data_IF_818038548168
#
_entry.id   IF_818038548168
#
_cell.length_a   1.000
_cell.length_b   1.000
_cell.length_c   1.000
_cell.angle_alpha   90.00
_cell.angle_beta   90.00
_cell.angle_gamma   90.00
#
_symmetry.space_group_name_H-M   'P 1'
#
loop_
_entity.id
_entity.type
_entity.pdbx_description
1 polymer ?
#
# COMPACT_ATOMS: atom_id res chain seq x y z
N UNK A 1 19.53 23.64 7.40
CA UNK A 1 20.41 24.63 7.20
C UNK A 1 20.85 24.21 5.35
N UNK A 2 20.41 24.92 4.52
CA UNK A 2 20.94 24.71 3.08
C UNK A 2 22.07 25.49 2.63
N UNK A 3 23.07 24.51 2.78
CA UNK A 3 24.36 25.22 2.51
C UNK A 3 24.96 25.18 0.54
N UNK A 4 24.50 25.93 -0.11
CA UNK A 4 25.05 26.19 -1.46
C UNK A 4 26.92 26.72 -1.33
N UNK A 5 27.82 25.79 -1.37
CA UNK A 5 28.75 25.75 -2.12
C UNK A 5 29.06 26.99 -3.10
N UNK A 6 29.15 28.10 -3.11
CA UNK A 6 30.15 29.31 -4.38
C UNK A 6 30.78 28.15 -5.33
N UNK A 7 31.36 28.80 -6.41
CA UNK A 7 31.65 28.01 -7.30
C UNK A 7 32.74 28.91 -7.12
N UNK A 8 33.51 29.37 -5.86
CA UNK A 8 34.89 29.78 -5.67
C UNK A 8 34.87 30.08 -3.86
N UNK A 9 35.76 28.97 -3.15
CA UNK A 9 36.26 29.51 -2.20
C UNK A 9 36.19 29.83 -0.92
N UNK A 10 35.25 30.22 -0.83
CA UNK A 10 34.58 30.90 1.06
C UNK A 10 33.26 30.62 0.83
N UNK A 11 33.21 29.55 2.13
CA UNK A 11 32.17 29.28 2.77
C UNK A 11 30.92 31.14 3.47
N UNK A 12 30.62 31.44 2.66
CA UNK A 12 29.51 32.40 3.16
C UNK A 12 28.42 31.53 3.81
N UNK A 13 28.48 32.03 4.95
CA UNK A 13 27.42 31.29 5.70
C UNK A 13 25.88 32.13 5.31
N UNK A 14 25.47 32.68 3.95
CA UNK A 14 24.78 32.89 3.47
C UNK A 14 23.41 32.08 3.61
N UNK A 15 22.63 32.51 4.97
CA UNK A 15 21.28 31.92 4.74
C UNK A 15 20.46 32.61 3.67
N UNK A 16 19.96 31.56 2.91
CA UNK A 16 19.15 31.87 1.49
C UNK A 16 17.95 32.47 2.52
N UNK A 17 16.98 33.67 1.70
CA UNK A 17 15.93 34.34 2.20
C UNK A 17 15.05 33.61 2.15
N UNK A 18 14.35 32.90 3.49
CA UNK A 18 12.71 32.64 3.11
C UNK A 18 11.76 33.04 2.64
N UNK A 19 11.22 32.43 1.98
CA UNK A 19 10.18 33.37 0.77
C UNK A 19 8.58 32.83 1.95
N UNK A 20 7.99 33.94 1.89
CA UNK A 20 7.12 33.90 2.82
C UNK A 20 5.55 33.22 2.06
N UNK A 21 5.76 32.66 0.61
CA UNK A 21 4.70 31.88 0.38
C UNK A 21 5.00 32.14 -1.06
N UNK A 22 4.51 30.63 -2.04
CA UNK A 22 4.96 30.63 -3.33
C UNK A 22 4.68 31.15 -4.43
N UNK A 23 5.20 31.11 -5.67
CA UNK A 23 4.85 31.85 -6.36
C UNK A 23 3.43 32.01 -6.59
N UNK A 24 2.82 33.18 -7.44
CA UNK A 24 1.47 33.61 -7.59
C UNK A 24 1.37 32.93 -9.24
N UNK A 25 0.55 31.69 -8.69
CA UNK A 25 0.18 31.42 -10.26
C UNK A 25 -1.56 31.40 -10.48
N UNK A 26 -1.97 31.39 -11.76
CA UNK A 26 -3.23 31.76 -12.10
C UNK A 26 -4.14 30.36 -11.23
N UNK A 27 -4.30 29.53 -10.60
CA UNK A 27 -5.28 28.53 -9.83
C UNK A 27 -4.47 28.46 -8.41
N UNK A 28 -3.78 29.62 -8.04
CA UNK A 28 -3.38 29.87 -6.73
C UNK A 28 -2.22 29.33 -6.26
N UNK A 29 -1.71 29.77 -4.58
CA UNK A 29 -0.15 29.44 -4.50
C UNK A 29 -0.33 28.19 -4.19
N UNK A 30 -0.95 27.81 -3.63
CA UNK A 30 -1.36 26.20 -3.21
C UNK A 30 -1.25 25.08 -4.75
N UNK A 31 -1.77 25.28 -5.69
CA UNK A 31 -1.93 25.33 -6.87
C UNK A 31 -0.41 24.77 -7.49
N UNK A 32 0.39 25.84 -7.02
CA UNK A 32 1.52 25.88 -7.54
C UNK A 32 2.63 24.82 -6.77
N UNK A 33 2.39 24.60 -5.46
CA UNK A 33 3.19 23.25 -4.64
C UNK A 33 2.60 22.03 -5.09
N UNK A 34 1.32 21.83 -5.19
CA UNK A 34 0.94 20.53 -5.65
C UNK A 34 1.69 20.17 -7.41
N UNK A 35 1.82 21.27 -7.81
CA UNK A 35 2.43 20.93 -9.37
C UNK A 35 4.05 20.43 -8.95
N UNK A 36 4.59 21.24 -7.75
CA UNK A 36 5.78 21.18 -8.22
C UNK A 36 6.54 19.55 -7.21
N UNK A 37 5.50 19.10 -6.46
CA UNK A 37 5.36 17.88 -5.83
C UNK A 37 4.39 16.59 -6.97
N UNK A 38 3.83 17.15 -7.72
CA UNK A 38 3.40 16.06 -8.92
C UNK A 38 4.35 16.08 -9.78
N UNK A 39 5.33 16.88 -9.75
CA UNK A 39 6.65 16.76 -11.16
C UNK A 39 7.93 16.15 -9.90
N UNK A 40 7.66 16.08 -8.77
CA UNK A 40 8.94 15.40 -8.06
C UNK A 40 8.61 15.37 -6.54
N UNK A 41 7.78 13.95 -6.63
CA UNK A 41 7.09 13.55 -5.27
C UNK A 41 8.13 13.16 -3.87
N UNK A 42 9.60 12.87 -4.21
CA UNK A 42 10.17 13.16 -3.28
C UNK A 42 10.52 14.31 -2.42
N UNK A 43 9.99 15.41 -2.90
CA UNK A 43 9.87 16.67 -1.88
C UNK A 43 8.95 16.10 -0.75
N UNK A 44 7.85 15.30 -0.92
CA UNK A 44 6.47 14.81 0.21
C UNK A 44 7.70 13.72 1.10
N UNK A 45 8.53 13.07 -0.09
CA UNK A 45 9.19 11.51 0.82
C UNK A 45 10.22 11.73 1.48
N UNK A 46 11.26 13.06 1.03
CA UNK A 46 12.20 13.15 1.63
C UNK A 46 11.92 13.34 2.95
N UNK A 47 12.87 11.90 3.81
CA UNK A 47 12.42 11.93 5.08
C UNK A 47 11.57 11.51 5.72
N UNK A 48 10.57 10.59 4.45
CA UNK A 48 9.66 9.85 4.91
C UNK A 48 10.09 8.41 5.46
N UNK A 49 10.26 8.28 6.81
CA UNK A 49 10.48 7.37 8.01
C UNK A 49 10.86 5.64 7.21
N UNK A 50 10.35 5.34 6.05
CA UNK A 50 10.30 3.74 5.64
C UNK A 50 10.74 3.78 3.90
N UNK A 51 11.69 3.27 3.63
CA UNK A 51 12.09 2.71 2.41
C UNK A 51 11.15 2.58 1.29
N UNK A 52 10.12 2.16 2.27
CA UNK A 52 8.72 1.50 0.91
C UNK A 52 8.46 2.80 0.13
N UNK A 53 8.42 3.91 0.80
CA UNK A 53 8.14 4.93 -0.03
C UNK A 53 8.60 5.64 -1.06
N UNK A 54 10.23 5.41 -1.13
CA UNK A 54 11.23 6.00 -1.63
C UNK A 54 11.02 5.89 -3.54
N UNK A 55 10.40 4.68 -3.67
CA UNK A 55 9.56 4.60 -5.14
C UNK A 55 8.66 5.24 -5.70
N UNK A 56 8.21 6.02 -4.69
CA UNK A 56 6.30 6.18 -5.11
C UNK A 56 6.39 6.89 -6.00
N UNK A 57 5.62 7.31 -7.33
CA UNK A 57 5.11 7.81 -8.18
C UNK A 57 4.53 8.68 -8.28
N UNK A 58 4.18 9.24 -8.94
CA UNK A 58 2.55 10.33 -8.77
C UNK A 58 1.62 9.91 -9.72
N UNK A 59 0.58 9.57 -9.51
CA UNK A 59 -0.68 9.48 -10.17
C UNK A 59 -1.51 10.29 -11.10
N UNK A 60 -1.48 11.45 -9.90
CA UNK A 60 -2.52 12.19 -10.02
C UNK A 60 -2.90 13.37 -8.99
N UNK A 61 -3.17 14.32 -9.29
CA UNK A 61 -3.88 15.86 -8.21
C UNK A 61 -6.04 15.98 -8.52
N UNK A 62 -5.92 16.18 -7.35
CA UNK A 62 -7.48 16.81 -7.46
C UNK A 62 -7.98 15.76 -7.63
N UNK A 63 -8.40 14.12 -6.86
CA UNK A 63 -8.98 12.88 -7.25
C UNK A 63 -10.12 13.20 -6.03
N UNK A 64 -10.96 12.95 -7.38
CA UNK A 64 -12.09 12.73 -6.52
C UNK A 64 -12.31 11.18 -6.24
N UNK A 65 -12.73 11.07 -4.89
CA UNK A 65 -13.11 10.02 -4.11
C UNK A 65 -14.76 10.20 -4.13
N UNK A 66 -15.24 8.70 -3.72
CA UNK A 66 -16.93 8.34 -3.49
C UNK A 66 -17.23 9.47 -2.10
N UNK A 67 -18.41 10.04 -2.12
CA UNK A 67 -19.00 11.12 -1.47
C UNK A 67 -18.53 12.39 -2.03
N UNK A 68 -17.68 12.76 -3.15
CA UNK A 68 -17.44 14.07 -3.59
C UNK A 68 -16.23 14.70 -3.03
N UNK A 69 -15.19 13.86 -1.74
CA UNK A 69 -14.13 14.20 -1.71
C UNK A 69 -12.84 14.39 -2.72
N UNK A 70 -11.98 15.64 -2.31
CA UNK A 70 -11.37 15.71 -3.26
C UNK A 70 -9.62 15.53 -2.72
N UNK A 71 -9.07 14.45 -3.02
CA UNK A 71 -7.60 14.06 -2.74
C UNK A 71 -6.55 15.28 -3.25
N UNK A 72 -6.09 16.14 -2.62
CA UNK A 72 -4.79 16.91 -3.14
C UNK A 72 -3.93 15.98 -4.01
N UNK A 73 -3.59 15.14 -4.11
CA UNK A 73 -2.26 14.33 -4.37
C UNK A 73 -2.36 12.80 -4.23
N UNK A 74 -1.99 11.72 -4.99
CA UNK A 74 -2.23 10.48 -4.91
C UNK A 74 -0.90 10.10 -5.46
N UNK A 75 0.22 9.64 -5.07
CA UNK A 75 0.89 8.68 -5.38
C UNK A 75 1.23 7.17 -5.23
N UNK A 76 1.69 5.96 -5.87
CA UNK A 76 1.74 4.92 -5.69
C UNK A 76 3.17 4.15 -6.07
N UNK A 77 3.77 3.53 -5.17
CA UNK A 77 5.02 2.69 -5.79
C UNK A 77 4.89 1.05 -6.40
N UNK A 78 5.89 1.05 -7.28
CA UNK A 78 6.07 -0.40 -7.84
C UNK A 78 4.87 -1.58 -7.25
N UNK A 79 5.50 -1.27 -5.67
CA UNK A 79 5.23 -3.10 -4.82
C UNK A 79 3.75 -2.30 -4.50
N UNK A 80 3.14 -1.63 -5.15
CA UNK A 80 1.55 -1.14 -5.03
C UNK A 80 1.07 -0.69 -3.56
N UNK A 81 2.39 0.56 -2.81
CA UNK A 81 2.06 1.03 -1.58
C UNK A 81 0.92 2.54 -1.99
N UNK A 82 0.61 3.07 -1.17
CA UNK A 82 0.10 3.57 -1.49
C UNK A 82 -0.26 5.64 -0.73
N UNK A 83 0.23 6.49 -1.22
CA UNK A 83 0.86 7.46 -0.72
C UNK A 83 -0.47 8.47 -0.47
N UNK A 84 -1.27 8.94 -0.15
CA UNK A 84 -2.05 10.31 0.17
C UNK A 84 -1.39 12.05 0.55
N UNK A 85 -1.43 13.09 -0.11
CA UNK A 85 -1.58 14.29 0.48
C UNK A 85 -2.26 15.05 0.52
N UNK A 86 -2.50 15.82 1.62
CA UNK A 86 -3.14 16.69 1.89
C UNK A 86 -2.20 18.17 2.22
N UNK A 87 -2.24 19.16 1.14
CA UNK A 87 -0.91 20.33 0.87
C UNK A 87 -1.23 21.38 0.99
N UNK A 88 -1.16 22.34 2.17
CA UNK A 88 -1.93 23.49 2.40
C UNK A 88 -0.62 24.70 3.00
N UNK A 89 -0.91 25.55 2.59
CA UNK A 89 -0.32 26.58 2.69
C UNK A 89 -0.44 27.32 4.28
N UNK A 90 0.64 27.50 4.86
CA UNK A 90 0.36 28.41 6.37
C UNK A 90 -0.07 29.20 7.03
N UNK A 91 -0.20 30.36 5.70
CA UNK A 91 -1.38 31.32 5.65
C UNK A 91 -2.89 30.94 5.51
N UNK A 92 -3.20 29.98 5.24
CA UNK A 92 -4.93 29.15 4.93
C UNK A 92 -5.26 29.44 7.02
N UNK A 93 -6.45 29.86 6.33
CA UNK A 93 -7.65 30.24 7.98
C UNK A 93 -7.93 28.68 8.35
N UNK A 94 -7.65 27.69 7.44
CA UNK A 94 -8.31 26.20 7.85
C UNK A 94 -8.13 25.87 9.15
N UNK A 95 -8.94 25.57 10.18
CA UNK A 95 -8.39 25.34 11.33
C UNK A 95 -7.56 23.88 11.53
N UNK A 96 -6.52 23.61 12.27
CA UNK A 96 -5.57 22.45 12.01
C UNK A 96 -5.88 21.50 12.44
N UNK A 97 -7.11 21.47 12.74
CA UNK A 97 -8.04 20.24 12.97
C UNK A 97 -8.85 19.64 11.52
N UNK A 98 -8.68 20.60 10.65
CA UNK A 98 -9.57 20.41 9.95
C UNK A 98 -8.79 19.74 8.46
N UNK A 99 -6.94 20.14 8.81
CA UNK A 99 -6.43 19.39 8.12
C UNK A 99 -6.20 17.80 8.56
N UNK A 100 -6.25 17.55 9.70
CA UNK A 100 -6.31 16.06 9.85
C UNK A 100 -7.20 15.53 9.50
N UNK A 101 -8.89 16.45 9.83
CA UNK A 101 -10.23 15.51 9.69
C UNK A 101 -9.94 15.36 8.00
N UNK A 102 -9.81 16.05 7.14
CA UNK A 102 -9.72 15.74 5.85
C UNK A 102 -9.15 14.40 5.62
N UNK A 103 -7.68 14.52 6.07
CA UNK A 103 -6.48 13.37 5.32
C UNK A 103 -7.61 11.95 6.09
N UNK A 104 -8.16 12.28 7.26
CA UNK A 104 -8.78 10.77 7.96
C UNK A 104 -10.12 10.50 6.99
N UNK A 105 -10.78 11.69 6.37
CA UNK A 105 -11.89 11.55 5.30
C UNK A 105 -11.04 10.95 4.43
N UNK A 106 -10.70 11.04 3.81
CA UNK A 106 -9.46 10.65 2.33
C UNK A 106 -9.27 9.00 2.58
N UNK A 107 -8.80 8.85 3.74
CA UNK A 107 -8.40 7.60 4.27
C UNK A 107 -9.30 6.65 4.25
N UNK A 108 -10.72 7.01 5.29
CA UNK A 108 -11.97 6.25 5.14
C UNK A 108 -12.81 6.12 3.92
N UNK A 109 -12.47 7.03 3.02
CA UNK A 109 -13.03 6.82 1.50
C UNK A 109 -12.51 6.00 0.48
N UNK A 110 -11.14 5.89 0.49
CA UNK A 110 -9.86 5.04 0.12
C UNK A 110 -10.23 3.59 0.69
N UNK A 111 -10.52 3.31 1.87
CA UNK A 111 -10.75 2.09 2.40
C UNK A 111 -11.45 1.29 2.03
N UNK A 112 -12.46 1.75 1.17
CA UNK A 112 -13.72 1.52 0.79
C UNK A 112 -13.83 0.93 -0.72
N UNK A 113 -12.74 1.43 -1.33
CA UNK A 113 -12.90 1.13 -2.65
C UNK A 113 -12.03 -0.08 -3.29
N UNK A 114 -12.48 -0.72 -4.62
CA UNK A 114 -12.03 -1.33 -5.19
C UNK A 114 -10.60 -1.08 -6.32
N UNK A 115 -9.45 -1.67 -6.56
CA UNK A 115 -8.49 -1.33 -7.80
C UNK A 115 -9.30 -0.29 -8.74
N UNK A 116 -10.26 -0.98 -9.58
CA UNK A 116 -10.84 -0.39 -10.37
C UNK A 116 -11.92 0.74 -10.24
N UNK A 117 -11.77 0.80 -9.36
CA UNK A 117 -12.66 2.23 -8.18
C UNK A 117 -11.50 2.95 -8.51
N UNK A 118 -10.60 3.33 -7.80
CA UNK A 118 -9.33 3.87 -7.85
C UNK A 118 -8.89 4.34 -8.86
N UNK A 119 -8.40 3.11 -9.90
CA UNK A 119 -8.36 3.74 -11.21
C UNK A 119 -8.89 4.11 -11.93
N UNK A 120 -10.26 3.88 -11.78
CA UNK A 120 -11.47 5.00 -12.67
C UNK A 120 -11.54 6.55 -12.22
N UNK A 121 -11.12 7.00 -10.34
CA UNK A 121 -11.35 8.14 -10.62
C UNK A 121 -9.63 8.86 -10.37
N UNK A 122 -8.80 7.97 -10.79
CA UNK A 122 -7.62 8.64 -10.93
C UNK A 122 -7.13 8.99 -12.34
N UNK A 123 -8.72 8.11 -13.31
CA UNK A 123 -8.64 8.37 -14.99
C UNK A 123 -9.01 9.94 -14.97
N UNK A 124 -9.90 9.95 -14.15
CA UNK A 124 -11.27 11.21 -13.88
C UNK A 124 -10.53 12.53 -13.73
N UNK A 125 -9.36 12.09 -13.18
CA UNK A 125 -9.10 13.53 -12.61
C UNK A 125 -8.59 14.68 -13.41
N UNK A 126 -8.69 15.59 -13.13
CA UNK A 126 -8.20 17.13 -13.73
C UNK A 126 -6.67 16.57 -14.88
N UNK A 127 -5.90 16.23 -13.89
CA UNK A 127 -4.30 16.11 -13.52
C UNK A 127 -4.07 14.70 -12.92
N UNK A 128 -4.36 14.03 -14.32
CA UNK A 128 -4.14 12.94 -13.88
C UNK A 128 -2.55 12.35 -14.39
N UNK A 129 -1.89 11.04 -14.58
CA UNK A 129 -0.57 10.64 -15.36
C UNK A 129 -0.99 9.30 -15.78
N UNK A 130 -2.52 9.03 -15.64
CA UNK A 130 -3.13 7.65 -16.46
C UNK A 130 -3.62 8.54 -17.35
N UNK A 131 -3.55 8.14 -18.80
CA UNK A 131 -3.99 8.46 -20.31
C UNK A 131 -4.04 7.31 -21.45
N UNK A 132 -4.84 6.99 -21.83
CA UNK A 132 -4.88 6.09 -23.15
C UNK A 132 -4.67 4.71 -22.55
N UNK A 133 -4.29 4.09 -22.87
CA UNK A 133 -4.16 2.94 -22.54
C UNK A 133 -2.95 2.48 -21.38
N UNK A 134 -2.66 3.50 -20.69
CA UNK A 134 -1.36 3.70 -19.65
C UNK A 134 -2.93 3.76 -17.93
N UNK A 135 -2.81 2.55 -17.44
CA UNK A 135 -3.23 2.08 -16.23
C UNK A 135 -2.22 2.78 -14.81
N UNK A 136 -2.98 2.26 -14.04
CA UNK A 136 -2.50 2.45 -12.48
C UNK A 136 -0.75 1.51 -12.68
N UNK A 137 -1.34 0.37 -13.01
CA UNK A 137 0.26 -0.52 -13.18
C UNK A 137 1.50 -0.28 -13.92
N UNK A 138 0.97 0.59 -14.76
CA UNK A 138 2.37 1.55 -15.90
C UNK A 138 2.53 2.92 -14.94
N UNK A 139 1.66 3.66 -14.66
CA UNK A 139 1.77 4.84 -14.41
C UNK A 139 2.88 4.46 -12.63
N UNK A 140 2.66 3.78 -11.83
CA UNK A 140 3.11 3.51 -10.73
C UNK A 140 4.68 2.98 -11.00
N UNK A 141 4.90 2.55 -12.63
CA UNK A 141 5.90 2.12 -12.54
C UNK A 141 5.96 0.30 -12.46
N UNK A 142 5.40 -0.10 -12.28
CA UNK A 142 4.93 -1.63 -11.93
C UNK A 142 5.48 -2.45 -13.35
N UNK A 143 5.10 -1.82 -14.24
CA UNK A 143 5.68 -2.43 -15.35
C UNK A 143 7.37 -2.60 -15.85
N UNK A 144 8.15 -1.56 -14.95
CA UNK A 144 9.56 -2.06 -14.85
C UNK A 144 9.95 -2.64 -13.88
N UNK A 145 9.32 -3.40 -13.13
CA UNK A 145 9.41 -4.62 -12.25
C UNK A 145 9.28 -5.94 -12.65
N UNK A 146 9.54 -6.85 -11.74
CA UNK A 146 8.74 -8.16 -12.23
C UNK A 146 7.59 -8.48 -11.79
N UNK A 147 6.59 -7.77 -11.37
CA UNK A 147 5.31 -8.03 -10.52
C UNK A 147 4.55 -7.78 -12.25
N UNK A 148 3.19 -8.75 -12.11
CA UNK A 148 2.62 -8.70 -13.43
C UNK A 148 1.16 -7.78 -12.93
N UNK A 149 0.20 -7.58 -13.75
CA UNK A 149 -0.30 -6.02 -13.89
C UNK A 149 -1.69 -6.98 -12.60
N UNK A 150 -1.56 -7.91 -12.94
CA UNK A 150 -2.86 -8.74 -11.70
C UNK A 150 -2.00 -8.73 -10.35
N UNK A 151 -0.68 -9.30 -9.98
CA UNK A 151 -0.13 -9.14 -8.60
C UNK A 151 0.04 -7.69 -8.26
N UNK A 152 0.54 -6.63 -9.29
CA UNK A 152 0.33 -5.01 -8.04
C UNK A 152 -1.03 -4.63 -7.86
N UNK A 153 -2.52 -5.34 -8.77
CA UNK A 153 -3.73 -4.56 -8.77
C UNK A 153 -4.00 -5.76 -7.18
N UNK A 154 -3.69 -6.42 -7.18
CA UNK A 154 -4.32 -7.32 -5.77
C UNK A 154 -3.35 -6.42 -4.51
N UNK A 155 -2.10 -6.13 -4.87
CA UNK A 155 -1.02 -5.52 -4.11
C UNK A 155 -2.01 -4.12 -3.31
N UNK A 156 -2.29 -3.61 -4.30
CA UNK A 156 -2.92 -1.81 -4.18
C UNK A 156 -4.47 -2.59 -3.56
N UNK A 157 -5.19 -3.68 -3.67
CA UNK A 157 -6.42 -4.22 -3.17
C UNK A 157 -6.45 -4.72 -1.63
N UNK A 158 -5.39 -5.28 -1.10
CA UNK A 158 -5.07 -5.66 0.11
C UNK A 158 -4.33 -4.38 0.93
N UNK A 159 -3.87 -3.39 0.05
CA UNK A 159 -3.41 -1.97 1.02
C UNK A 159 -4.50 -1.36 1.12
N UNK A 160 -5.54 -1.25 -0.08
CA UNK A 160 -6.94 -0.42 0.27
C UNK A 160 -7.67 -1.08 1.38
N UNK A 161 -7.83 -2.88 1.20
CA UNK A 161 -8.45 -3.52 2.35
C UNK A 161 -7.94 -3.24 3.41
N UNK A 162 -6.62 -3.65 4.26
CA UNK A 162 -5.82 -3.25 5.10
C UNK A 162 -5.86 -1.75 5.78
N UNK A 163 -6.00 -1.23 4.56
CA UNK A 163 -5.86 0.72 5.25
C UNK A 163 -4.52 0.94 5.02
N UNK A 164 -3.40 0.35 4.38
CA UNK A 164 -2.53 0.50 4.77
C UNK A 164 -1.81 1.51 3.39
N UNK A 165 -1.97 3.10 4.48
CA UNK A 165 -1.47 4.09 3.09
C UNK A 165 -0.74 5.20 4.22
N UNK A 166 -0.02 6.02 3.52
CA UNK A 166 0.69 7.34 4.32
C UNK A 166 0.17 8.13 3.83
N UNK A 167 -0.14 8.91 4.76
CA UNK A 167 -1.31 10.39 4.91
C UNK A 167 0.15 10.91 4.89
N UNK A 168 0.19 11.96 3.93
CA UNK A 168 0.90 13.04 3.90
C UNK A 168 0.60 14.41 4.14
N UNK A 169 0.84 15.12 5.03
CA UNK A 169 0.46 16.11 5.57
C UNK A 169 1.55 17.42 5.30
N UNK A 170 1.58 17.88 3.80
CA UNK A 170 2.39 19.14 3.62
C UNK A 170 2.02 20.22 3.51
N UNK A 171 3.13 21.17 4.56
CA UNK A 171 2.29 23.04 4.87
C UNK A 171 3.73 23.39 4.47
N UNK A 172 4.14 24.91 3.77
CA UNK A 172 5.27 25.20 3.78
C UNK A 172 5.84 25.92 5.21
N UNK A 173 4.58 25.75 6.14
CA UNK A 173 4.79 26.37 7.80
C UNK A 173 4.29 25.02 8.72
N UNK A 174 4.84 24.48 9.28
CA UNK A 174 4.42 23.53 10.24
C UNK A 174 4.14 24.47 11.89
N UNK A 175 2.64 24.83 12.06
CA UNK A 175 2.70 25.31 13.31
C UNK A 175 3.24 23.84 14.58
N UNK A 176 4.03 24.30 15.23
CA UNK A 176 4.20 24.01 17.12
C UNK A 176 3.11 22.85 17.10
N UNK A 177 2.06 24.02 17.04
CA UNK A 177 0.81 23.07 17.96
C UNK A 177 0.08 21.52 17.05
N UNK A 178 -0.04 21.82 15.68
CA UNK A 178 -0.12 20.95 14.61
C UNK A 178 1.25 19.85 14.52
N UNK A 179 2.26 19.66 14.96
CA UNK A 179 3.42 19.20 14.87
C UNK A 179 3.48 18.04 16.21
N UNK A 180 2.73 18.89 17.42
CA UNK A 180 2.49 18.25 18.71
C UNK A 180 1.22 17.40 18.66
N UNK A 181 0.11 17.82 17.96
CA UNK A 181 -1.11 16.97 17.36
C UNK A 181 -1.02 15.50 16.82
N UNK A 182 0.11 15.91 15.69
CA UNK A 182 0.30 14.54 15.02
C UNK A 182 1.32 13.54 15.98
N UNK A 183 1.91 14.08 16.94
CA UNK A 183 3.15 13.11 16.90
C UNK A 183 2.12 12.61 18.85
N UNK A 184 1.86 13.51 19.57
CA UNK A 184 1.05 13.36 21.32
C UNK A 184 0.02 12.29 20.91
N UNK A 185 -1.22 12.62 19.65
CA UNK A 185 -2.48 12.28 19.73
C UNK A 185 -2.55 10.59 18.85
N UNK A 186 -1.69 11.12 17.69
CA UNK A 186 -1.69 9.73 17.15
C UNK A 186 -0.65 8.65 17.43
N UNK A 187 0.52 9.08 17.88
CA UNK A 187 1.39 8.22 17.89
C UNK A 187 0.86 7.55 19.59
N UNK A 188 0.20 7.73 20.30
CA UNK A 188 -0.73 7.03 21.59
C UNK A 188 -1.76 6.11 21.07
N UNK A 189 -1.93 6.23 19.82
CA UNK A 189 -3.29 4.91 19.21
C UNK A 189 -2.27 4.07 18.67
N UNK A 190 -2.66 2.53 19.78
CA UNK A 190 -1.79 1.89 19.35
C UNK A 190 -2.06 1.07 17.56
N UNK A 191 -3.36 1.58 17.24
CA UNK A 191 -3.88 0.63 16.02
C UNK A 191 -4.08 1.32 14.92
N UNK A 192 -3.82 2.28 14.81
CA UNK A 192 -3.86 2.71 13.72
C UNK A 192 -3.33 2.07 11.96
N UNK A 193 -4.07 1.62 11.42
CA UNK A 193 -3.67 0.95 10.25
C UNK A 193 -3.11 1.58 9.24
N UNK A 194 -2.97 3.18 9.26
CA UNK A 194 -2.43 3.89 8.35
C UNK A 194 -1.05 4.76 9.25
N UNK A 195 0.35 5.18 8.12
CA UNK A 195 1.30 6.21 8.39
C UNK A 195 0.60 6.91 8.40
N UNK A 196 1.24 8.21 9.34
CA UNK A 196 1.51 9.43 9.12
C UNK A 196 2.50 10.59 8.92
N UNK A 197 2.49 11.35 7.65
CA UNK A 197 4.07 12.07 8.27
C UNK A 197 3.54 13.52 7.94
N UNK A 198 4.59 14.18 8.70
CA UNK A 198 3.93 15.99 8.45
C UNK A 198 5.41 16.62 7.92
N UNK A 199 5.21 16.92 6.59
CA UNK A 199 6.65 17.64 6.07
C UNK A 199 6.31 19.06 6.04
N UNK A 200 6.97 19.87 6.28
CA UNK A 200 7.27 21.05 6.33
C UNK A 200 8.34 21.55 5.26
N UNK A 201 7.94 21.98 3.87
CA UNK A 201 8.11 22.49 2.96
C UNK A 201 8.26 24.07 2.60
N UNK A 202 10.10 23.93 3.30
CA UNK A 202 10.66 25.73 3.36
C UNK A 202 10.92 26.06 2.03
N UNK A 203 10.48 27.22 1.70
CA UNK A 203 10.79 27.86 0.71
C UNK A 203 11.53 28.96 0.61
N UNK A 204 12.47 29.18 -0.79
CA UNK A 204 14.03 30.27 -0.02
C UNK A 204 14.05 30.54 -1.66
N UNK A 205 14.56 31.84 -1.70
CA UNK A 205 14.39 32.61 -2.83
C UNK A 205 15.72 31.96 -3.53
N UNK A 206 16.13 31.58 -4.54
CA UNK A 206 17.31 31.86 -5.19
C UNK A 206 18.16 32.89 -5.63
N UNK A 207 19.11 33.08 -6.03
CA UNK A 207 20.23 34.17 -6.11
C UNK A 207 19.36 34.53 -7.69
N UNK A 208 19.53 33.41 -8.61
CA UNK A 208 19.23 33.38 -9.72
C UNK A 208 18.04 33.75 -10.24
N UNK A 209 16.92 33.85 -9.13
CA UNK A 209 15.72 34.27 -9.55
C UNK A 209 14.40 32.82 -9.35
N UNK A 210 15.30 31.86 -8.91
CA UNK A 210 14.47 30.44 -9.01
C UNK A 210 14.03 30.25 -7.46
N UNK A 211 13.13 29.39 -7.18
CA UNK A 211 12.94 28.82 -5.96
C UNK A 211 13.68 27.38 -5.43
N UNK A 212 13.75 27.57 -4.45
CA UNK A 212 14.96 25.92 -3.63
C UNK A 212 13.24 25.51 -2.73
N UNK A 213 13.05 24.47 -2.91
CA UNK A 213 11.95 23.34 -1.92
C UNK A 213 12.96 22.60 -0.93
N UNK A 214 12.70 23.33 0.43
CA UNK A 214 13.81 22.11 1.25
C UNK A 214 12.48 21.54 2.14
N UNK A 215 12.05 20.49 2.06
CA UNK A 215 11.57 19.51 2.84
C UNK A 215 11.82 19.07 4.03
N UNK A 216 11.17 19.04 5.36
CA UNK A 216 11.85 18.35 6.35
C UNK A 216 10.61 18.00 7.26
N UNK A 217 11.19 17.26 7.93
CA UNK A 217 9.95 15.87 8.34
C UNK A 217 9.39 16.76 9.63
N UNK A 218 8.42 16.95 10.34
CA UNK A 218 8.77 17.43 11.32
C UNK A 218 7.72 16.51 12.44
N UNK A 219 7.37 15.42 11.67
CA UNK A 219 6.86 14.83 13.14
C UNK A 219 6.25 13.17 12.09
N UNK A 220 6.37 11.93 12.49
CA UNK A 220 5.94 10.89 11.81
C UNK A 220 5.50 9.68 12.56
N UNK A 221 4.20 9.43 12.00
CA UNK A 221 3.42 8.19 13.11
C UNK A 221 3.75 7.11 12.10
N UNK A 222 4.84 6.12 11.87
CA UNK A 222 4.67 4.66 11.68
C UNK A 222 3.81 3.61 12.30
N UNK A 223 3.09 3.02 11.31
CA UNK A 223 2.10 1.88 11.37
C UNK A 223 3.71 0.74 12.25
N UNK A 224 3.73 0.54 13.63
CA UNK A 224 4.77 -0.05 14.28
C UNK A 224 3.25 -1.44 14.34
N UNK A 225 3.98 -2.25 14.08
CA UNK A 225 2.90 -3.70 14.55
C UNK A 225 3.58 -3.90 15.76
N UNK A 226 2.55 -3.67 16.62
CA UNK A 226 2.48 -3.54 18.45
C UNK A 226 1.79 -5.04 18.61
N UNK A 227 2.78 -6.33 18.35
CA UNK A 227 2.32 -7.51 19.11
C UNK A 227 1.10 -7.52 20.60
N UNK A 228 -0.32 -7.32 20.06
CA UNK A 228 -1.35 -7.27 21.35
C UNK A 228 -0.93 -8.77 21.90
N UNK A 229 -0.22 -8.86 22.76
CA UNK A 229 0.25 -10.20 23.22
C UNK A 229 -1.35 -10.40 24.19
N UNK A 230 -2.43 -10.87 23.89
CA UNK A 230 -3.46 -11.22 24.46
C UNK A 230 -3.50 -12.29 25.65
N UNK A 231 -3.30 -11.82 26.81
CA UNK A 231 -3.33 -13.22 27.94
C UNK A 231 -4.69 -13.71 27.61
N UNK A 232 -4.63 -15.09 27.49
CA UNK A 232 -5.66 -16.00 27.13
C UNK A 232 -6.23 -16.35 28.83
N UNK A 233 -7.71 -14.93 28.49
CA UNK A 233 -9.08 -15.68 29.25
C UNK A 233 -9.85 -16.64 28.68
N UNK A 234 -10.43 -17.28 28.37
CA UNK A 234 -10.84 -17.65 27.24
C UNK A 234 -12.86 -16.93 27.33
N UNK A 235 -12.74 -16.24 26.04
CA UNK A 235 -13.86 -15.28 25.78
C UNK A 235 -13.29 -15.61 23.93
N UNK A 236 -14.63 -15.91 23.67
CA UNK A 236 -15.11 -16.06 21.93
C UNK A 236 -14.42 -15.07 21.57
N UNK A 237 -13.37 -14.69 20.61
CA UNK A 237 -13.51 -13.71 19.95
C UNK A 237 -14.85 -13.90 18.57
N UNK A 238 -15.67 -13.08 19.11
CA UNK A 238 -16.68 -12.81 18.01
C UNK A 238 -15.69 -11.79 16.93
N UNK A 239 -15.24 -12.09 16.31
CA UNK A 239 -15.03 -11.04 15.08
C UNK A 239 -15.94 -9.93 14.69
N UNK A 240 -15.00 -9.28 15.04
CA UNK A 240 -15.77 -7.79 14.45
C UNK A 240 -15.88 -7.92 13.15
N UNK A 241 -16.39 -8.23 12.28
CA UNK A 241 -16.43 -8.70 11.22
C UNK A 241 -18.22 -8.27 11.02
N UNK A 242 -17.81 -6.94 11.60
CA UNK A 242 -19.45 -6.39 11.75
C UNK A 242 -19.27 -4.91 10.16
N UNK A 243 -19.67 -4.89 9.28
CA UNK A 243 -20.08 -3.95 8.56
C UNK A 243 -19.43 -4.45 7.20
N UNK A 244 -19.24 -5.22 6.65
CA UNK A 244 -19.08 -5.15 4.97
C UNK A 244 -20.07 -5.92 4.03
N UNK A 245 -21.51 -6.01 4.49
CA UNK A 245 -22.41 -6.37 3.94
C UNK A 245 -23.00 -5.15 3.53
N UNK A 246 -23.45 -5.42 2.14
CA UNK A 246 -23.76 -4.10 0.84
C UNK A 246 -22.86 -2.94 0.75
N UNK A 247 -22.60 -2.96 -0.32
CA UNK A 247 -22.61 -2.05 -1.46
C UNK A 247 -21.48 -2.70 -2.24
N UNK A 248 -21.36 -3.98 -2.82
CA UNK A 248 -21.26 -4.11 -4.28
C UNK A 248 -21.53 -3.73 -5.36
N UNK A 249 -21.61 -2.25 -5.55
CA UNK A 249 -22.36 -1.39 -6.62
C UNK A 249 -21.18 -1.89 -8.03
N UNK A 250 -21.40 -2.73 -8.68
CA UNK A 250 -20.49 -2.68 -10.09
C UNK A 250 -20.41 -1.33 -10.96
N UNK A 251 -19.43 -1.41 -10.96
CA UNK A 251 -18.85 -0.97 -12.21
C UNK A 251 -17.75 -1.83 -13.21
N UNK A 252 -18.46 -2.67 -13.99
CA UNK A 252 -18.06 -3.07 -15.31
C UNK A 252 -16.27 -3.04 -15.72
N UNK A 253 -15.96 -4.41 -15.10
CA UNK A 253 -15.01 -5.23 -15.45
C UNK A 253 -14.88 -6.49 -14.84
N UNK A 254 -16.19 -7.35 -15.10
CA UNK A 254 -16.40 -8.47 -14.42
C UNK A 254 -15.34 -9.40 -13.49
N UNK A 255 -15.57 -9.16 -12.56
CA UNK A 255 -14.97 -10.39 -11.56
C UNK A 255 -14.61 -11.42 -11.63
N UNK A 256 -13.95 -12.00 -12.46
CA UNK A 256 -13.71 -13.60 -12.81
C UNK A 256 -14.43 -14.51 -11.68
N UNK A 257 -15.48 -15.53 -12.72
CA UNK A 257 -15.80 -16.90 -11.70
C UNK A 257 -14.33 -17.61 -11.78
N UNK A 258 -14.63 -18.49 -10.77
CA UNK A 258 -13.71 -19.61 -10.56
C UNK A 258 -13.43 -20.47 -11.70
N UNK A 259 -14.48 -20.41 -13.03
CA UNK A 259 -14.84 -21.73 -13.70
C UNK A 259 -14.11 -20.20 -15.13
N UNK A 260 -13.88 -19.44 -15.03
CA UNK A 260 -13.27 -18.61 -16.32
C UNK A 260 -11.90 -18.73 -15.66
N UNK A 261 -11.18 -18.68 -14.54
CA UNK A 261 -10.21 -18.16 -14.07
C UNK A 261 -9.07 -20.09 -14.25
N UNK A 262 -10.17 -20.93 -14.08
CA UNK A 262 -9.68 -22.41 -14.22
C UNK A 262 -9.09 -22.18 -15.85
N UNK A 263 -10.30 -21.89 -16.80
CA UNK A 263 -10.53 -22.49 -18.17
C UNK A 263 -9.36 -21.72 -18.50
N UNK A 264 -8.90 -20.41 -18.18
CA UNK A 264 -7.53 -19.36 -18.93
C UNK A 264 -6.43 -20.37 -18.05
N UNK A 265 -6.19 -20.75 -16.79
CA UNK A 265 -5.08 -21.90 -15.77
C UNK A 265 -4.71 -22.74 -17.20
N UNK A 266 -5.51 -23.70 -17.63
CA UNK A 266 -5.52 -24.65 -18.28
C UNK A 266 -4.97 -24.54 -20.17
N UNK A 267 -5.28 -23.24 -20.15
CA UNK A 267 -4.39 -22.65 -21.84
C UNK A 267 -3.34 -22.67 -21.28
N UNK A 268 -2.80 -22.26 -20.09
CA UNK A 268 -1.00 -21.95 -19.04
C UNK A 268 -0.28 -23.65 -19.75
N UNK A 269 -1.49 -24.55 -19.19
CA UNK A 269 -0.47 -25.57 -18.85
C UNK A 269 -1.66 -26.69 -18.49
N UNK A 270 -1.32 -28.14 -19.82
CA UNK A 270 -2.39 -29.17 -19.51
C UNK A 270 -3.00 -29.93 -18.00
N UNK A 271 -3.53 -29.97 -17.88
CA UNK A 271 -3.66 -30.52 -16.03
C UNK A 271 -3.85 -29.76 -15.29
N UNK A 272 -3.72 -28.56 -15.41
CA UNK A 272 -3.33 -27.64 -14.31
C UNK A 272 -4.51 -26.96 -13.62
N UNK A 273 -5.67 -26.68 -13.99
CA UNK A 273 -6.84 -26.54 -13.21
C UNK A 273 -7.62 -27.78 -12.92
N UNK A 274 -7.53 -28.88 -13.18
CA UNK A 274 -7.56 -30.49 -12.21
C UNK A 274 -6.68 -30.61 -11.16
N UNK A 275 -5.42 -29.95 -11.57
CA UNK A 275 -4.69 -30.27 -10.26
C UNK A 275 -4.52 -29.14 -8.90
N UNK A 276 -5.16 -28.35 -9.61
CA UNK A 276 -5.60 -26.97 -8.89
C UNK A 276 -6.93 -27.02 -8.04
N UNK A 277 -7.66 -27.57 -8.57
CA UNK A 277 -9.05 -27.98 -8.09
C UNK A 277 -8.94 -29.36 -6.75
N UNK A 278 -8.36 -29.92 -7.24
CA UNK A 278 -7.86 -31.07 -6.11
C UNK A 278 -7.07 -30.52 -5.13
N UNK A 279 -5.93 -29.32 -5.30
CA UNK A 279 -5.32 -29.21 -4.17
C UNK A 279 -6.28 -28.51 -3.22
N UNK A 280 -7.28 -27.19 -3.95
CA UNK A 280 -7.93 -26.17 -3.45
C UNK A 280 -9.11 -27.07 -2.56
N UNK A 281 -9.30 -28.63 -3.08
CA UNK A 281 -10.42 -29.15 -1.94
C UNK A 281 -9.53 -29.32 -0.73
N UNK A 282 -8.43 -29.84 -0.69
CA UNK A 282 -7.41 -30.70 0.45
C UNK A 282 -6.80 -29.07 1.30
N UNK A 283 -6.79 -28.06 0.53
CA UNK A 283 -6.14 -26.69 0.95
C UNK A 283 -7.89 -26.43 2.21
N UNK A 284 -8.63 -26.66 1.42
CA UNK A 284 -9.81 -26.18 1.89
C UNK A 284 -10.09 -26.89 4.05
N UNK A 285 -9.57 -28.16 3.70
CA UNK A 285 -9.45 -28.93 5.27
C UNK A 285 -8.57 -28.57 5.73
N UNK A 286 -7.79 -27.94 5.62
CA UNK A 286 -6.93 -27.36 6.54
C UNK A 286 -6.96 -25.65 6.92
N UNK A 287 -8.21 -25.02 5.75
CA UNK A 287 -8.94 -23.62 6.65
C UNK A 287 -8.18 -22.64 4.85
N UNK A 288 -7.98 -22.98 4.23
CA UNK A 288 -7.46 -22.16 3.41
C UNK A 288 -8.69 -21.98 2.57
N UNK A 289 -8.79 -20.65 2.27
CA UNK A 289 -9.98 -20.46 1.15
C UNK A 289 -9.45 -19.50 0.28
N UNK A 290 -9.73 -19.60 -0.94
CA UNK A 290 -9.89 -18.86 -2.22
C UNK A 290 -10.37 -18.23 -3.17
N UNK A 291 -9.90 -16.44 -2.83
CA UNK A 291 -10.83 -15.58 -3.50
C UNK A 291 -10.14 -15.56 -5.22
N UNK A 292 -11.26 -15.29 -6.05
CA UNK A 292 -11.00 -15.18 -7.11
C UNK A 292 -11.05 -13.98 -7.96
N UNK A 293 -10.73 -13.13 -7.99
CA UNK A 293 -10.36 -11.82 -8.79
C UNK A 293 -9.78 -11.64 -10.06
N UNK A 294 -9.00 -11.18 -10.39
CA UNK A 294 -7.89 -10.88 -11.69
C UNK A 294 -6.71 -12.25 -11.36
N UNK A 295 -6.66 -12.50 -9.99
CA UNK A 295 -5.90 -13.80 -9.70
C UNK A 295 -6.39 -14.65 -8.55
N UNK A 296 -5.92 -15.70 -8.63
CA UNK A 296 -6.59 -16.10 -7.32
C UNK A 296 -5.91 -16.26 -5.76
N UNK A 297 -6.11 -15.84 -4.58
CA UNK A 297 -5.87 -15.85 -3.67
C UNK A 297 -5.98 -16.29 -2.72
N UNK A 298 -4.92 -17.12 -2.16
CA UNK A 298 -5.29 -18.13 -0.95
C UNK A 298 -4.95 -17.37 0.47
N UNK A 299 -5.99 -18.00 1.14
CA UNK A 299 -5.61 -17.23 2.83
C UNK A 299 -5.84 -18.08 3.89
N UNK A 300 -5.14 -17.92 4.78
CA UNK A 300 -5.70 -18.80 5.57
C UNK A 300 -5.89 -18.08 6.77
N UNK A 301 -6.93 -17.58 7.62
CA UNK A 301 -7.10 -17.01 8.79
C UNK A 301 -7.18 -15.39 8.59
N UNK A 302 -7.57 -15.02 7.08
CA UNK A 302 -7.72 -13.82 6.33
C UNK A 302 -6.29 -13.25 6.04
N UNK A 303 -5.28 -13.91 6.32
CA UNK A 303 -3.82 -13.71 5.66
C UNK A 303 -3.35 -14.28 4.06
N UNK A 304 -3.09 -13.67 3.39
CA UNK A 304 -2.53 -14.19 1.91
C UNK A 304 -1.54 -14.62 2.30
N UNK A 305 -1.31 -16.43 2.04
CA UNK A 305 -0.40 -17.17 2.02
C UNK A 305 0.00 -17.45 0.54
N UNK A 306 -0.46 -16.99 -0.41
CA UNK A 306 -0.24 -17.23 -1.65
C UNK A 306 -0.90 -16.48 -2.84
N UNK A 307 -0.56 -16.13 -3.87
CA UNK A 307 -1.67 -15.06 -5.00
C UNK A 307 -0.96 -16.01 -6.48
N UNK A 308 -1.85 -16.51 -6.93
CA UNK A 308 -2.20 -18.10 -8.22
C UNK A 308 -2.48 -16.59 -9.56
N UNK A 309 -1.64 -16.46 -10.29
CA UNK A 309 -1.83 -15.66 -11.25
C UNK A 309 -2.46 -16.46 -12.88
N UNK A 310 -3.71 -16.15 -13.25
CA UNK A 310 -4.07 -16.70 -14.35
C UNK A 310 -2.73 -17.63 -15.33
N UNK A 311 -2.32 -17.08 -15.47
CA UNK A 311 -0.84 -17.95 -16.35
C UNK A 311 -0.37 -18.67 -15.70
N UNK A 312 -0.51 -19.34 -14.43
CA UNK A 312 0.32 -20.53 -13.82
C UNK A 312 1.42 -19.54 -12.95
N UNK A 313 1.55 -18.65 -12.56
CA UNK A 313 2.60 -17.93 -11.65
C UNK A 313 1.99 -17.94 -10.40
N UNK A 314 2.99 -18.25 -9.26
CA UNK A 314 2.37 -18.22 -8.03
C UNK A 314 3.53 -17.25 -7.17
N UNK A 315 3.10 -16.16 -6.10
CA UNK A 315 3.89 -15.04 -5.64
C UNK A 315 2.90 -15.15 -4.16
N UNK A 316 4.08 -15.68 -3.15
CA UNK A 316 4.31 -15.35 -1.74
C UNK A 316 4.64 -14.11 -1.40
N UNK A 317 4.23 -13.49 -0.50
CA UNK A 317 4.98 -11.86 -0.19
C UNK A 317 4.55 -11.83 1.12
N UNK A 318 5.23 -10.78 1.86
CA UNK A 318 4.87 -10.36 3.08
C UNK A 318 3.78 -9.46 2.95
N UNK A 319 2.58 -9.56 3.51
CA UNK A 319 1.31 -8.58 3.78
C UNK A 319 1.27 -8.53 4.92
N UNK A 320 1.15 -6.68 5.54
CA UNK A 320 0.49 -6.83 6.66
C UNK A 320 0.22 -7.71 7.65
N UNK A 321 -1.33 -8.11 7.29
CA UNK A 321 -1.76 -9.09 8.05
C UNK A 321 -0.94 -10.06 8.29
N UNK A 322 -0.01 -10.43 7.56
CA UNK A 322 1.07 -11.56 7.96
C UNK A 322 2.24 -11.39 9.06
N UNK A 323 2.50 -10.16 9.18
CA UNK A 323 3.07 -9.40 10.02
C UNK A 323 2.59 -8.93 11.33
N UNK A 324 1.40 -8.85 11.21
CA UNK A 324 0.82 -8.79 12.53
C UNK A 324 0.49 -10.07 13.22
N UNK A 325 0.01 -10.94 12.02
CA UNK A 325 0.46 -12.90 12.51
C UNK A 325 1.20 -13.08 12.93
N UNK A 326 2.60 -12.98 12.51
CA UNK A 326 3.71 -12.86 12.89
C UNK A 326 4.59 -13.30 12.15
N UNK A 327 5.40 -12.51 11.68
CA UNK A 327 6.24 -12.21 10.71
C UNK A 327 7.58 -13.41 10.02
N UNK A 328 8.25 -13.87 11.47
CA UNK A 328 9.17 -14.95 11.84
C UNK A 328 8.54 -16.00 11.32
N UNK A 329 7.28 -16.68 11.49
CA UNK A 329 6.40 -17.46 10.91
C UNK A 329 6.03 -17.75 9.55
N UNK A 330 5.60 -16.35 9.13
CA UNK A 330 5.84 -15.97 7.58
C UNK A 330 6.65 -16.17 7.03
N UNK A 331 7.96 -15.94 7.22
CA UNK A 331 9.23 -16.17 6.48
C UNK A 331 9.33 -17.70 6.62
N UNK A 332 9.58 -18.39 8.00
CA UNK A 332 9.53 -19.66 8.08
C UNK A 332 8.69 -20.80 6.47
N UNK A 333 7.16 -19.98 6.89
CA UNK A 333 6.26 -20.95 5.47
C UNK A 333 7.04 -20.76 4.42
N UNK A 334 7.12 -19.21 3.91
CA UNK A 334 8.18 -18.79 2.58
C UNK A 334 9.47 -19.58 2.53
N UNK A 335 10.19 -19.66 3.53
CA UNK A 335 11.43 -21.08 3.14
C UNK A 335 10.91 -22.29 2.80
N UNK A 336 10.37 -22.63 4.02
CA UNK A 336 9.20 -23.71 3.43
C UNK A 336 9.07 -23.99 2.13
N UNK A 337 7.97 -23.31 1.32
CA UNK A 337 7.78 -23.24 -0.19
C UNK A 337 8.90 -22.93 -1.09
N UNK A 338 9.88 -22.15 -0.69
CA UNK A 338 11.30 -21.95 -1.37
C UNK A 338 11.84 -23.49 -1.19
N UNK A 339 12.00 -23.92 -0.17
CA UNK A 339 12.26 -25.47 -0.20
C UNK A 339 11.90 -26.52 -1.01
N UNK A 340 10.05 -26.45 -1.20
CA UNK A 340 9.45 -27.21 -2.30
C UNK A 340 9.83 -27.21 -3.67
N UNK A 341 9.92 -25.87 -3.87
CA UNK A 341 10.24 -25.20 -5.09
C UNK A 341 11.63 -24.75 -5.67
N UNK A 342 12.51 -25.24 -5.22
CA UNK A 342 14.33 -25.11 -5.10
C UNK A 342 14.53 -23.81 -5.29
N UNK A 343 13.73 -22.68 -4.88
CA UNK A 343 13.67 -21.06 -4.88
C UNK A 343 13.74 -20.31 -3.57
N UNK A 344 15.14 -19.64 -3.48
CA UNK A 344 15.23 -19.01 -2.82
C UNK A 344 14.65 -17.51 -2.61
N UNK A 345 13.75 -17.82 -1.37
CA UNK A 345 13.23 -15.83 -0.98
C UNK A 345 14.34 -14.71 -1.03
N UNK A 346 13.49 -13.62 -2.26
CA UNK A 346 14.28 -12.58 -2.41
C UNK A 346 14.06 -11.64 -1.67
N UNK A 347 14.93 -10.62 -1.13
CA UNK A 347 14.13 -9.42 -1.10
C UNK A 347 13.21 -8.81 -1.91
N UNK A 348 12.11 -8.38 -1.83
CA UNK A 348 10.72 -7.54 -2.43
C UNK A 348 10.93 -6.21 -2.74
N UNK A 349 11.95 -5.36 -3.84
CA UNK A 349 12.04 -4.15 -3.77
C UNK A 349 12.77 -3.37 -2.84
N UNK A 350 12.31 -2.37 -2.75
CA UNK A 350 13.22 -1.53 -1.50
C UNK A 350 12.61 -1.64 0.04
N UNK A 351 11.36 -2.61 0.15
CA UNK A 351 10.73 -2.80 1.46
C UNK A 351 11.68 -3.98 2.07
N UNK A 352 12.78 -4.51 1.44
CA UNK A 352 13.58 -5.39 2.41
C UNK A 352 12.78 -6.60 2.91
N UNK A 353 11.57 -7.10 2.35
CA UNK A 353 11.01 -7.71 2.90
C UNK A 353 11.06 -9.23 1.60
N UNK A 354 11.26 -10.11 2.25
CA UNK A 354 11.21 -11.12 1.48
C UNK A 354 10.07 -11.50 0.47
N UNK A 355 10.19 -12.22 -0.72
CA UNK A 355 9.19 -12.87 -1.42
C UNK A 355 9.90 -13.77 -2.51
N UNK A 356 8.69 -14.52 -2.87
CA UNK A 356 8.97 -15.83 -3.40
C UNK A 356 8.33 -16.11 -4.70
N UNK A 357 8.50 -16.11 -5.87
CA UNK A 357 7.88 -16.35 -6.71
C UNK A 357 8.38 -17.69 -7.59
N UNK A 358 7.26 -18.82 -8.47
CA UNK A 358 7.67 -20.29 -8.53
C UNK A 358 6.13 -20.64 -9.60
N UNK A 359 6.61 -21.49 -10.38
CA UNK A 359 5.23 -21.91 -10.97
C UNK A 359 4.30 -22.57 -10.49
N UNK A 360 3.13 -22.67 -10.41
CA UNK A 360 2.44 -23.30 -9.65
C UNK A 360 2.43 -24.99 -10.20
N UNK A 361 2.93 -25.58 -11.30
CA UNK A 361 3.21 -26.72 -11.79
C UNK A 361 3.99 -26.94 -10.44
N UNK A 362 5.03 -26.15 -10.17
CA UNK A 362 6.18 -27.04 -9.25
C UNK A 362 5.45 -27.06 -7.99
N UNK A 363 4.34 -26.56 -7.76
CA UNK A 363 4.02 -26.56 -5.84
C UNK A 363 2.73 -27.92 -6.36
N UNK A 364 1.99 -28.01 -7.18
CA UNK A 364 1.22 -28.93 -7.53
C UNK A 364 1.95 -30.08 -7.72
N UNK A 365 2.87 -30.67 -8.09
CA UNK A 365 3.73 -31.77 -8.26
C UNK A 365 4.23 -32.34 -6.69
N UNK A 366 4.02 -30.77 -5.62
CA UNK A 366 4.75 -31.39 -4.22
C UNK A 366 3.54 -30.89 -3.13
N UNK A 367 2.19 -31.20 -3.82
CA UNK A 367 0.88 -30.88 -3.32
C UNK A 367 1.15 -31.04 -1.54
N UNK A 368 1.68 -32.07 -1.72
CA UNK A 368 1.82 -32.41 0.10
C UNK A 368 2.44 -32.09 1.24
N UNK A 369 3.61 -31.30 0.28
CA UNK A 369 4.47 -30.83 0.56
C UNK A 369 3.95 -29.25 1.04
N UNK A 370 3.14 -28.66 0.25
CA UNK A 370 2.55 -27.58 0.14
C UNK A 370 1.92 -27.55 1.19
N UNK A 371 0.87 -28.48 1.17
CA UNK A 371 -0.20 -28.70 2.39
C UNK A 371 0.36 -28.30 3.94
N UNK A 372 1.76 -29.51 4.07
CA UNK A 372 2.42 -29.24 5.44
C UNK A 372 2.84 -28.17 5.51
N UNK A 373 3.34 -27.55 4.79
CA UNK A 373 3.64 -25.90 5.09
C UNK A 373 2.58 -25.08 5.58
N UNK A 374 1.30 -25.20 4.91
CA UNK A 374 0.33 -24.26 5.23
C UNK A 374 0.01 -24.71 6.24
N UNK A 375 -0.28 -25.92 6.74
CA UNK A 375 -0.68 -26.52 7.98
C UNK A 375 0.31 -26.33 9.35
N UNK A 376 1.68 -25.90 8.82
CA UNK A 376 2.55 -25.83 10.26
C UNK A 376 2.33 -24.15 10.31
N UNK A 377 2.61 -23.42 9.19
CA UNK A 377 2.01 -22.15 9.18
C UNK A 377 0.51 -21.88 10.33
N UNK A 378 -0.36 -22.18 9.90
CA UNK A 378 -1.72 -21.95 10.57
C UNK A 378 -1.63 -22.25 12.11
N UNK A 379 -0.82 -23.40 12.72
CA UNK A 379 -0.33 -23.65 14.08
C UNK A 379 0.55 -22.86 14.42
N UNK A 380 1.49 -22.42 13.46
CA UNK A 380 2.12 -21.10 14.73
C UNK A 380 1.65 -20.01 14.91
N UNK A 381 0.20 -19.73 14.15
CA UNK A 381 0.00 -18.52 14.52
C UNK A 381 -1.62 -19.03 15.18
N UNK A 382 -1.74 -20.00 15.64
CA UNK A 382 -2.51 -20.17 16.78
C UNK A 382 -3.98 -20.67 16.20
N UNK A 383 -3.83 -21.03 14.81
CA UNK A 383 -5.21 -21.15 13.87
C UNK A 383 -5.24 -22.56 14.57
N UNK A 384 -6.73 -22.55 14.95
CA UNK A 384 -7.17 -24.27 15.38
C UNK A 384 -7.99 -25.32 13.61
N UNK A 385 -7.01 -25.73 13.21
CA UNK A 385 -6.92 -26.16 11.90
C UNK A 385 -7.48 -27.38 12.01
N UNK A 386 -7.72 -28.35 13.23
CA UNK A 386 -8.59 -29.65 13.10
C UNK A 386 -9.98 -29.44 13.81
N UNK A 387 -10.42 -28.29 13.78
CA UNK A 387 -11.61 -28.67 14.06
C UNK A 387 -12.95 -27.48 13.12
N UNK A 388 -12.31 -27.44 12.18
CA UNK A 388 -13.43 -27.14 10.98
C UNK A 388 -13.76 -28.29 10.31
N UNK A 389 -13.40 -29.87 10.49
CA UNK A 389 -14.25 -31.10 9.66
C UNK A 389 -15.33 -31.76 10.82
N UNK A 390 -16.03 -30.90 11.51
CA UNK A 390 -17.04 -31.31 12.36
C UNK A 390 -18.42 -29.76 12.24
N UNK A 391 -18.80 -29.19 11.19
CA UNK A 391 -20.65 -28.97 11.81
C UNK A 391 -21.22 -29.82 10.45
N UNK A 392 -22.26 -30.41 11.27
CA UNK A 392 -23.50 -31.57 10.26
C UNK A 392 -24.19 -30.48 8.72
#
# INVERSE_FOLDING_TARGET
MIYLKPAAGELAANSLPRRAAPPSVPDGPERWLQLRIMENPAILLAGAASPKHARVRSIGCEIVLPGGRRIDWIGISPEGEIVLAEIKLGNNSQSKREIVAQALDYYSALRGMSYESLENACQKATRSLLSGDKGLFEAAGAADSDYTADEFAERVTDNLRSGTVLLALALDHVPVSLARLVSDVLMEQPALPFSVSLVEIGLYDEPSGGVLLAPVLRAAVLTTTRAVIRLEGSLAVEALAAGAEDQAQTSGRAKRSMDDFLAVLEKSGQGLATKLSSFLEKAAEVGVQADVARSMVLRLGGINVGSIGAKGGVQVYVTNAAIEAGLSAFIAYMAQIGAVTSITPKPDGAASQPSLRCALSALLDREADWLVALTAYGDSIGLDLVKATKAP
#
